data_IF_998500601661
#
_entry.id   IF_998500601661
#
_cell.length_a   1.000
_cell.length_b   1.000
_cell.length_c   1.000
_cell.angle_alpha   90.00
_cell.angle_beta   90.00
_cell.angle_gamma   90.00
#
_symmetry.space_group_name_H-M   'P 1'
#
loop_
_entity.id
_entity.type
_entity.pdbx_description
1 polymer ?
#
# COMPACT_ATOMS: atom_id res chain seq x y z
N UNK A 1 58.54 -44.66 44.77
CA UNK A 1 57.33 -43.35 45.31
C UNK A 1 56.74 -42.79 43.85
N UNK A 2 57.54 -42.26 42.83
CA UNK A 2 56.60 -41.24 41.98
C UNK A 2 56.01 -42.79 41.08
N UNK A 3 56.01 -44.10 40.57
CA UNK A 3 55.38 -45.01 39.93
C UNK A 3 54.51 -45.17 40.70
N UNK A 4 54.31 -45.27 41.68
CA UNK A 4 53.40 -45.77 42.49
C UNK A 4 52.47 -45.15 42.66
N UNK A 5 52.58 -43.01 42.37
CA UNK A 5 52.18 -42.35 42.79
C UNK A 5 51.21 -41.96 41.16
N UNK A 6 52.25 -41.94 40.17
CA UNK A 6 50.88 -42.83 38.74
C UNK A 6 50.14 -43.26 38.57
N UNK A 7 50.07 -44.55 39.36
CA UNK A 7 49.63 -45.94 39.76
C UNK A 7 48.68 -45.40 40.43
N UNK A 8 48.33 -44.70 41.33
CA UNK A 8 47.26 -44.31 42.27
C UNK A 8 46.43 -43.30 41.39
N UNK A 9 47.03 -42.55 40.47
CA UNK A 9 46.22 -41.38 39.77
C UNK A 9 45.61 -42.31 39.04
N UNK A 10 45.80 -42.72 38.12
CA UNK A 10 45.79 -43.86 36.98
C UNK A 10 44.41 -44.65 37.69
N UNK A 11 44.55 -45.28 39.20
CA UNK A 11 43.31 -46.13 39.52
C UNK A 11 42.28 -45.11 39.58
N UNK A 12 42.67 -43.84 40.58
CA UNK A 12 41.78 -42.50 40.63
C UNK A 12 40.42 -42.48 39.67
N UNK A 13 41.54 -41.96 38.35
CA UNK A 13 41.22 -41.46 37.45
C UNK A 13 39.76 -42.74 36.80
N UNK A 14 40.67 -44.12 36.76
CA UNK A 14 39.16 -44.82 36.28
C UNK A 14 37.96 -45.20 37.12
N UNK A 15 38.47 -45.33 38.16
CA UNK A 15 37.34 -45.24 39.31
C UNK A 15 36.75 -44.50 39.55
N UNK A 16 37.15 -42.68 39.69
CA UNK A 16 36.41 -41.95 39.79
C UNK A 16 35.91 -41.11 39.17
N UNK A 17 36.51 -40.80 37.87
CA UNK A 17 36.42 -39.62 36.40
C UNK A 17 35.54 -40.98 35.86
N UNK A 18 36.17 -41.29 35.33
CA UNK A 18 35.92 -42.16 33.82
C UNK A 18 34.48 -43.07 33.48
N UNK A 19 33.79 -43.30 35.06
CA UNK A 19 32.56 -43.83 35.10
C UNK A 19 31.58 -42.51 36.07
N UNK A 20 31.74 -41.57 35.84
CA UNK A 20 31.02 -40.21 35.80
C UNK A 20 31.19 -39.15 34.65
N UNK A 21 31.04 -39.64 33.15
CA UNK A 21 31.53 -38.86 31.71
C UNK A 21 30.15 -38.70 31.04
N UNK A 22 28.50 -38.37 32.02
CA UNK A 22 27.71 -38.44 31.19
C UNK A 22 27.63 -36.60 31.37
N UNK A 23 27.36 -35.72 30.30
CA UNK A 23 27.00 -34.56 29.62
C UNK A 23 28.97 -33.81 29.61
N UNK A 24 29.78 -34.55 29.59
CA UNK A 24 31.09 -33.82 29.20
C UNK A 24 31.17 -34.22 27.41
N UNK A 25 32.17 -33.61 26.61
CA UNK A 25 32.26 -33.65 25.45
C UNK A 25 33.05 -34.98 25.04
N UNK A 26 32.84 -35.60 24.60
CA UNK A 26 33.43 -37.03 23.79
C UNK A 26 34.81 -37.35 23.77
N UNK A 27 35.67 -36.58 22.65
CA UNK A 27 36.66 -35.91 22.71
C UNK A 27 37.42 -35.41 23.66
N UNK A 28 36.89 -35.17 24.47
CA UNK A 28 37.70 -35.09 25.83
C UNK A 28 37.81 -36.67 26.67
N UNK A 29 36.47 -37.26 26.94
CA UNK A 29 36.81 -38.42 27.72
C UNK A 29 37.71 -39.04 27.00
N UNK A 30 37.84 -39.25 25.46
CA UNK A 30 38.80 -40.10 24.55
C UNK A 30 39.78 -39.72 24.73
N UNK A 31 40.65 -38.56 24.96
CA UNK A 31 41.91 -37.77 25.55
C UNK A 31 42.20 -38.14 26.71
N UNK A 32 41.44 -38.29 27.92
CA UNK A 32 41.78 -38.63 29.15
C UNK A 32 41.83 -39.62 29.21
N UNK A 33 41.01 -41.30 28.04
CA UNK A 33 41.48 -42.25 27.96
C UNK A 33 42.94 -42.66 27.76
N UNK A 34 43.59 -41.52 26.97
CA UNK A 34 44.59 -42.35 25.93
C UNK A 34 45.89 -41.74 26.99
N UNK A 35 45.40 -40.57 27.98
CA UNK A 35 46.42 -40.29 28.51
C UNK A 35 46.98 -41.43 29.49
N UNK A 36 45.45 -41.85 30.24
CA UNK A 36 45.50 -42.66 31.25
C UNK A 36 46.42 -44.16 30.40
N UNK A 37 45.76 -44.66 29.20
CA UNK A 37 46.88 -45.39 28.58
C UNK A 37 48.29 -44.90 28.31
N UNK A 38 48.67 -43.83 28.37
CA UNK A 38 49.81 -43.58 27.91
C UNK A 38 50.68 -43.31 29.24
N UNK A 39 49.92 -43.12 30.39
CA UNK A 39 50.50 -43.36 31.38
C UNK A 39 50.80 -44.89 31.86
N UNK A 40 50.07 -45.44 32.10
CA UNK A 40 49.76 -47.24 32.33
C UNK A 40 50.73 -47.55 31.35
N UNK A 41 51.45 -47.64 30.39
CA UNK A 41 52.56 -48.01 29.46
C UNK A 41 53.75 -48.01 30.33
N UNK A 42 54.21 -46.05 30.33
CA UNK A 42 55.11 -46.01 31.61
C UNK A 42 55.67 -46.67 32.63
N UNK A 43 54.14 -46.50 33.55
CA UNK A 43 54.21 -47.33 34.95
C UNK A 43 54.84 -48.83 34.80
N UNK A 44 54.34 -49.48 33.18
CA UNK A 44 54.41 -50.86 32.98
C UNK A 44 56.26 -50.85 32.82
N UNK A 45 56.78 -50.24 32.07
CA UNK A 45 57.96 -50.35 31.83
C UNK A 45 58.67 -49.87 33.12
N UNK A 46 59.61 -51.16 33.53
CA UNK A 46 60.89 -51.02 34.26
C UNK A 46 61.97 -49.35 33.82
N UNK A 47 62.25 -49.62 33.03
CA UNK A 47 63.25 -48.18 32.33
C UNK A 47 62.40 -46.89 32.46
N UNK A 48 61.38 -46.78 32.29
CA UNK A 48 60.85 -45.25 32.80
C UNK A 48 61.28 -44.11 33.27
N UNK A 49 61.70 -43.51 32.96
CA UNK A 49 62.57 -42.37 34.00
C UNK A 49 61.76 -41.26 34.48
N UNK A 50 62.07 -40.89 35.58
CA UNK A 50 61.16 -39.87 36.57
C UNK A 50 60.66 -38.78 35.79
N UNK A 51 61.25 -38.24 34.73
CA UNK A 51 60.74 -37.21 33.90
C UNK A 51 59.30 -37.90 33.02
N UNK A 52 59.57 -38.76 32.22
CA UNK A 52 58.32 -39.42 31.60
C UNK A 52 57.59 -39.70 32.68
N UNK A 53 57.34 -40.16 33.61
CA UNK A 53 56.24 -40.59 34.59
C UNK A 53 55.73 -38.81 34.90
N UNK A 54 56.49 -37.84 35.28
CA UNK A 54 55.70 -36.24 35.99
C UNK A 54 55.14 -36.14 34.55
N UNK A 55 55.99 -36.46 33.44
CA UNK A 55 55.08 -36.23 31.96
C UNK A 55 53.29 -36.39 31.90
N UNK A 56 53.69 -38.03 32.16
CA UNK A 56 52.59 -38.51 31.93
C UNK A 56 51.36 -38.30 33.29
N UNK A 57 51.86 -37.72 34.19
CA UNK A 57 50.54 -37.16 35.56
C UNK A 57 49.98 -35.74 35.11
N UNK A 58 50.92 -35.28 34.36
CA UNK A 58 50.73 -33.66 34.13
C UNK A 58 49.70 -34.16 33.01
N UNK A 59 49.96 -34.68 32.05
CA UNK A 59 49.12 -34.71 31.04
C UNK A 59 47.60 -35.73 31.19
N UNK A 60 47.56 -36.53 32.11
CA UNK A 60 46.63 -36.85 33.01
C UNK A 60 45.82 -35.77 33.65
N UNK A 61 46.72 -35.06 34.41
CA UNK A 61 45.39 -34.64 35.04
C UNK A 61 45.41 -33.06 34.49
N UNK A 62 45.69 -32.49 33.11
CA UNK A 62 45.51 -31.92 32.10
C UNK A 62 44.17 -32.06 31.78
N UNK A 63 44.16 -33.34 31.08
CA UNK A 63 43.15 -34.29 30.38
C UNK A 63 41.80 -34.11 31.43
N UNK A 64 41.79 -34.45 32.60
CA UNK A 64 40.93 -34.24 33.62
C UNK A 64 40.44 -33.29 33.94
N UNK A 65 41.24 -31.79 33.56
CA UNK A 65 40.93 -31.13 34.30
C UNK A 65 40.00 -30.06 32.84
N UNK A 66 40.47 -31.03 31.75
CA UNK A 66 39.66 -29.90 30.05
C UNK A 66 38.38 -30.52 30.32
N UNK A 67 38.26 -32.01 30.46
CA UNK A 67 37.05 -32.69 30.85
C UNK A 67 35.91 -32.06 31.30
N UNK A 68 36.25 -31.31 32.17
CA UNK A 68 34.88 -30.69 32.44
C UNK A 68 34.11 -29.29 32.28
N UNK A 69 35.16 -28.74 31.30
CA UNK A 69 35.12 -27.68 30.32
C UNK A 69 33.35 -28.19 29.40
N UNK A 70 32.38 -27.99 29.93
CA UNK A 70 30.74 -27.62 29.95
C UNK A 70 30.68 -26.55 28.63
N UNK A 71 30.62 -26.94 27.36
CA UNK A 71 30.14 -26.12 26.29
C UNK A 71 28.43 -26.03 26.28
N UNK A 72 27.79 -24.84 26.83
CA UNK A 72 26.32 -24.42 26.76
C UNK A 72 25.73 -24.35 25.36
N UNK A 73 24.67 -25.13 25.21
CA UNK A 73 24.23 -24.76 23.80
C UNK A 73 23.24 -23.78 23.87
N UNK A 74 22.40 -23.30 24.77
CA UNK A 74 21.15 -23.07 25.26
C UNK A 74 21.06 -21.92 23.92
N UNK A 75 21.99 -20.99 24.17
CA UNK A 75 21.60 -19.77 23.41
C UNK A 75 22.12 -19.67 22.36
N UNK A 76 22.60 -20.56 21.51
CA UNK A 76 22.57 -21.28 19.80
C UNK A 76 21.28 -21.80 19.70
N UNK A 77 20.82 -22.42 20.50
CA UNK A 77 19.45 -23.13 20.26
C UNK A 77 17.96 -22.37 20.06
N UNK A 78 17.84 -21.35 21.28
CA UNK A 78 16.88 -20.20 21.13
C UNK A 78 17.17 -18.85 20.00
N UNK A 79 18.74 -19.14 19.28
CA UNK A 79 18.55 -18.33 18.00
C UNK A 79 18.46 -18.56 17.20
N UNK A 80 18.88 -19.89 16.68
CA UNK A 80 18.27 -20.69 15.84
C UNK A 80 16.79 -20.96 15.61
N UNK A 81 15.83 -20.99 16.78
CA UNK A 81 14.22 -20.80 16.87
C UNK A 81 14.17 -19.25 16.57
N UNK A 82 14.18 -18.15 16.72
CA UNK A 82 14.49 -16.54 16.53
C UNK A 82 14.69 -16.51 15.11
N UNK A 83 15.65 -17.97 14.39
CA UNK A 83 15.92 -17.10 13.23
C UNK A 83 15.44 -17.80 12.10
N UNK A 84 14.66 -19.21 12.18
CA UNK A 84 13.81 -19.73 11.52
C UNK A 84 12.78 -18.64 11.32
N UNK A 85 12.26 -18.13 12.20
CA UNK A 85 11.11 -17.38 12.24
C UNK A 85 10.87 -15.96 11.67
N UNK A 86 12.21 -15.69 11.01
CA UNK A 86 12.74 -14.62 9.65
C UNK A 86 12.82 -15.08 8.51
N UNK A 87 12.66 -16.65 7.99
CA UNK A 87 12.83 -16.73 7.00
C UNK A 87 10.96 -16.55 6.07
N UNK A 88 10.31 -16.73 6.41
CA UNK A 88 8.67 -16.40 5.95
C UNK A 88 8.55 -14.70 6.07
N UNK A 89 9.32 -14.17 5.95
CA UNK A 89 9.55 -11.98 6.10
C UNK A 89 9.43 -11.73 4.85
N UNK A 90 9.04 -10.81 4.59
CA UNK A 90 9.27 -9.85 3.86
C UNK A 90 11.10 -9.12 3.34
N UNK A 91 11.80 -9.85 2.82
CA UNK A 91 13.31 -10.02 2.61
C UNK A 91 13.64 -10.34 1.55
N UNK A 92 14.67 -9.87 1.04
CA UNK A 92 15.07 -10.17 -0.14
C UNK A 92 15.52 -11.59 -0.61
N UNK A 93 15.41 -12.24 -1.65
CA UNK A 93 15.96 -13.14 -1.12
C UNK A 93 17.38 -13.60 -1.34
N UNK A 94 18.13 -13.14 -1.36
CA UNK A 94 19.82 -13.08 -1.09
C UNK A 94 20.27 -12.97 0.21
N UNK A 95 19.09 -12.09 0.97
CA UNK A 95 19.45 -11.78 2.04
C UNK A 95 18.97 -13.27 3.16
N UNK A 96 17.53 -13.59 2.31
CA UNK A 96 17.14 -14.68 3.19
C UNK A 96 18.17 -16.19 2.77
N UNK A 97 18.51 -16.19 1.73
CA UNK A 97 19.51 -17.39 1.06
C UNK A 97 21.04 -17.20 2.23
N UNK A 98 21.11 -16.08 2.89
CA UNK A 98 22.39 -16.23 3.73
C UNK A 98 22.16 -16.18 5.21
N UNK A 99 20.76 -15.87 5.33
CA UNK A 99 19.94 -16.44 6.85
C UNK A 99 20.25 -17.56 6.85
N UNK A 100 19.84 -18.70 5.55
CA UNK A 100 19.34 -19.73 5.60
C UNK A 100 20.85 -20.59 6.03
N UNK A 101 21.66 -20.20 5.04
CA UNK A 101 23.32 -20.95 5.35
C UNK A 101 23.55 -20.78 6.85
N UNK A 102 23.41 -19.59 7.68
CA UNK A 102 23.79 -19.19 8.67
C UNK A 102 23.29 -19.99 9.88
N UNK A 103 22.13 -20.13 9.43
CA UNK A 103 21.44 -21.31 10.66
C UNK A 103 21.64 -22.76 10.01
N UNK A 104 22.55 -23.15 9.12
CA UNK A 104 22.68 -24.37 8.65
C UNK A 104 23.69 -24.57 9.73
N UNK A 105 24.71 -23.66 9.17
CA UNK A 105 26.04 -23.78 10.09
C UNK A 105 26.08 -23.57 11.71
N UNK A 106 24.82 -22.88 11.99
CA UNK A 106 24.40 -22.73 13.44
C UNK A 106 24.33 -24.18 13.68
N UNK A 107 23.27 -24.69 13.05
CA UNK A 107 22.86 -25.83 13.55
C UNK A 107 23.92 -27.21 13.52
N UNK A 108 25.03 -27.00 12.67
CA UNK A 108 25.94 -28.15 12.88
C UNK A 108 26.55 -28.37 14.22
N UNK A 109 27.32 -26.80 14.28
CA UNK A 109 27.79 -26.51 15.83
C UNK A 109 27.21 -26.97 16.72
N UNK A 110 25.90 -26.61 16.96
CA UNK A 110 24.51 -27.26 17.91
C UNK A 110 24.62 -28.44 17.86
N UNK A 111 24.69 -29.11 16.57
CA UNK A 111 24.16 -30.68 16.87
C UNK A 111 26.18 -31.51 16.99
N UNK A 112 27.00 -30.65 17.54
CA UNK A 112 28.40 -31.12 17.27
C UNK A 112 29.15 -31.64 18.79
N UNK A 113 28.61 -32.69 19.70
CA UNK A 113 28.97 -32.93 20.99
C UNK A 113 29.88 -32.40 21.16
N UNK A 114 31.12 -32.43 20.49
CA UNK A 114 32.55 -31.89 21.07
C UNK A 114 32.64 -30.22 20.63
N UNK A 115 31.46 -29.45 20.27
CA UNK A 115 32.11 -28.04 19.83
C UNK A 115 32.62 -27.52 20.87
N UNK A 116 33.86 -26.72 20.49
CA UNK A 116 34.18 -25.69 21.58
C UNK A 116 33.34 -24.09 21.94
N UNK A 117 33.71 -23.87 23.13
CA UNK A 117 33.21 -22.08 23.23
C UNK A 117 33.34 -21.45 22.48
N UNK A 118 34.55 -21.49 21.29
CA UNK A 118 34.48 -20.51 20.31
C UNK A 118 34.01 -21.04 18.98
N UNK A 119 33.76 -22.27 18.84
CA UNK A 119 32.79 -22.62 17.50
C UNK A 119 31.51 -22.35 17.68
N UNK A 120 30.92 -22.23 18.89
CA UNK A 120 29.84 -22.38 19.38
C UNK A 120 29.54 -20.50 19.63
N UNK A 121 30.35 -19.91 19.57
CA UNK A 121 30.45 -18.18 19.96
C UNK A 121 30.41 -17.69 18.54
N UNK A 122 31.24 -18.45 17.43
CA UNK A 122 31.32 -17.81 16.13
C UNK A 122 29.73 -18.29 15.37
N UNK A 123 29.25 -18.77 15.81
CA UNK A 123 28.01 -19.80 15.33
C UNK A 123 26.69 -18.62 15.39
N UNK A 124 27.07 -18.33 16.54
CA UNK A 124 26.30 -17.13 17.34
C UNK A 124 26.42 -15.78 16.53
N UNK A 125 27.38 -15.71 17.13
CA UNK A 125 28.07 -14.39 16.05
C UNK A 125 27.20 -14.29 14.23
N UNK A 126 27.56 -15.62 13.65
CA UNK A 126 27.46 -15.66 12.34
C UNK A 126 25.99 -15.56 11.89
N UNK A 127 24.77 -16.20 12.94
CA UNK A 127 24.10 -16.09 12.76
C UNK A 127 22.79 -15.00 13.21
N UNK A 128 23.58 -13.88 14.47
CA UNK A 128 22.94 -12.56 14.66
C UNK A 128 23.75 -11.40 13.09
N UNK A 129 24.53 -11.51 13.05
CA UNK A 129 25.00 -11.06 11.70
C UNK A 129 24.29 -11.25 10.74
N UNK A 130 23.43 -12.59 10.04
CA UNK A 130 23.30 -12.65 8.97
C UNK A 130 21.52 -12.50 9.58
N UNK A 131 20.75 -12.72 10.38
CA UNK A 131 19.55 -11.44 10.83
C UNK A 131 19.50 -10.18 11.06
N UNK A 132 21.13 -9.50 11.84
CA UNK A 132 20.77 -8.51 11.28
C UNK A 132 21.12 -7.85 9.65
N UNK A 133 21.52 -8.84 8.46
CA UNK A 133 21.56 -8.27 7.32
C UNK A 133 20.68 -8.47 6.55
N UNK A 134 19.57 -9.13 6.98
CA UNK A 134 18.46 -9.22 6.38
C UNK A 134 17.87 -7.77 5.65
N UNK A 135 17.36 -7.82 4.60
CA UNK A 135 16.74 -6.37 3.72
C UNK A 135 15.95 -6.63 3.11
N UNK A 136 14.91 -5.71 4.47
CA UNK A 136 13.42 -6.07 3.51
C UNK A 136 12.95 -5.42 1.89
N UNK A 137 12.45 -5.89 1.53
CA UNK A 137 11.62 -6.03 0.45
C UNK A 137 11.30 -3.89 0.08
N UNK A 138 11.43 -3.24 -0.55
CA UNK A 138 10.90 -2.17 -0.66
C UNK A 138 9.91 -2.44 -1.55
N UNK A 139 8.62 -2.10 -1.15
CA UNK A 139 7.34 -2.01 -1.86
C UNK A 139 7.17 -0.43 -3.06
N UNK A 140 7.11 0.11 -4.14
CA UNK A 140 6.71 1.07 -4.64
C UNK A 140 5.27 1.75 -4.48
N UNK A 141 4.96 2.48 -3.39
CA UNK A 141 3.77 2.93 -3.07
C UNK A 141 3.31 4.42 -3.80
N UNK A 142 4.17 5.06 -4.36
CA UNK A 142 4.40 6.43 -4.97
C UNK A 142 3.09 6.62 -5.59
N UNK A 143 2.65 5.82 -6.92
CA UNK A 143 1.92 5.92 -7.75
C UNK A 143 0.68 6.02 -6.76
N UNK A 144 0.37 4.60 -6.15
CA UNK A 144 -0.88 4.29 -5.61
C UNK A 144 -1.04 5.87 -4.56
N UNK A 145 -0.30 6.09 -3.63
CA UNK A 145 -0.46 7.66 -2.99
C UNK A 145 -1.22 8.85 -3.44
N UNK A 146 -0.59 9.48 -4.93
CA UNK A 146 -0.46 10.14 -5.91
C UNK A 146 -2.36 9.84 -6.04
N UNK A 147 -2.62 8.61 -6.52
CA UNK A 147 -3.93 8.44 -7.36
C UNK A 147 -5.25 8.58 -5.69
N UNK A 148 -4.72 8.18 -4.38
CA UNK A 148 -5.41 9.04 -2.92
C UNK A 148 -5.43 10.03 -3.11
N UNK A 149 -4.60 10.52 -3.13
CA UNK A 149 -4.87 12.06 -3.24
C UNK A 149 -6.04 13.02 -4.28
N UNK A 150 -5.83 12.45 -5.35
CA UNK A 150 -6.14 12.76 -6.64
C UNK A 150 -7.93 12.33 -6.15
N UNK A 151 -8.40 11.19 -5.89
CA UNK A 151 -9.46 10.68 -5.68
C UNK A 151 -10.14 11.33 -4.24
N UNK A 152 -9.29 11.58 -3.23
CA UNK A 152 -9.83 12.06 -1.57
C UNK A 152 -10.27 13.50 -2.29
N UNK A 153 -9.63 14.22 -3.15
CA UNK A 153 -10.08 15.62 -3.24
C UNK A 153 -11.15 15.44 -4.02
N UNK A 154 -11.64 14.70 -5.34
CA UNK A 154 -12.66 14.53 -5.93
C UNK A 154 -13.82 13.77 -4.94
N UNK A 155 -13.62 12.61 -4.16
CA UNK A 155 -14.85 12.66 -3.13
C UNK A 155 -15.51 13.93 -2.07
N UNK A 156 -14.10 14.86 -1.61
CA UNK A 156 -14.44 15.77 -1.24
C UNK A 156 -15.48 16.84 -2.18
N UNK A 157 -15.70 16.77 -3.52
CA UNK A 157 -16.10 17.49 -4.27
C UNK A 157 -17.34 16.85 -4.96
N UNK A 158 -17.37 15.76 -4.51
CA UNK A 158 -18.46 13.93 -5.23
C UNK A 158 -19.83 15.26 -5.92
N UNK A 159 -20.33 16.52 -5.58
CA UNK A 159 -21.58 16.92 -5.81
C UNK A 159 -21.26 17.59 -6.70
N UNK A 160 -20.11 17.99 -7.78
CA UNK A 160 -19.51 18.49 -9.05
C UNK A 160 -19.54 17.71 -10.00
N UNK A 161 -19.38 15.61 -10.02
CA UNK A 161 -20.01 15.26 -10.65
C UNK A 161 -20.72 14.71 -10.86
N UNK A 162 -21.08 13.58 -12.11
CA UNK A 162 -22.64 13.22 -12.88
C UNK A 162 -22.85 11.70 -11.79
N UNK A 163 -23.78 11.57 -11.02
CA UNK A 163 -23.62 10.55 -10.16
C UNK A 163 -23.67 8.91 -10.28
N UNK A 164 -23.80 8.81 -11.70
CA UNK A 164 -23.85 7.46 -12.27
C UNK A 164 -22.10 7.29 -12.33
N UNK A 165 -21.42 8.01 -12.62
CA UNK A 165 -19.65 8.00 -12.61
C UNK A 165 -18.71 7.91 -11.57
N UNK A 166 -19.87 8.22 -10.62
CA UNK A 166 -19.13 8.21 -9.33
C UNK A 166 -19.45 6.95 -8.37
N UNK A 167 -20.36 6.22 -8.70
CA UNK A 167 -20.73 5.33 -8.31
C UNK A 167 -19.67 4.09 -7.47
N UNK A 168 -19.67 4.05 -6.39
CA UNK A 168 -17.98 3.07 -5.42
C UNK A 168 -17.34 3.78 -5.80
N UNK A 169 -17.38 5.14 -6.00
CA UNK A 169 -15.73 5.44 -6.15
C UNK A 169 -15.23 5.70 -4.62
N UNK A 170 -15.74 6.31 -3.14
CA UNK A 170 -15.23 6.23 -2.21
C UNK A 170 -14.50 4.52 -1.65
N UNK A 171 -15.43 3.47 -2.16
CA UNK A 171 -15.31 2.29 -1.70
C UNK A 171 -14.11 1.63 -2.23
N UNK A 172 -13.54 2.07 -3.46
CA UNK A 172 -12.36 1.85 -4.09
C UNK A 172 -11.25 2.55 -3.69
N UNK A 173 -11.29 4.29 -3.10
CA UNK A 173 -10.67 4.85 -2.39
C UNK A 173 -10.28 4.71 -1.04
N UNK A 174 -10.96 3.42 -0.42
CA UNK A 174 -10.61 2.38 0.82
C UNK A 174 -10.46 1.06 0.53
N UNK A 175 -10.52 0.99 -0.34
CA UNK A 175 -9.62 -0.54 -1.00
C UNK A 175 -8.39 -0.25 -1.16
N UNK A 176 -7.90 1.09 -1.89
CA UNK A 176 -6.43 2.11 -2.79
C UNK A 176 -5.87 1.85 -0.97
N UNK A 177 -6.07 2.70 -0.11
CA UNK A 177 -5.87 2.80 1.38
C UNK A 177 -5.22 2.16 2.09
N UNK A 178 -6.46 0.66 1.64
CA UNK A 178 -6.29 -0.47 2.51
C UNK A 178 -4.58 -1.29 1.93
N UNK A 179 -4.65 -1.21 0.47
CA UNK A 179 -3.82 -1.54 -0.19
C UNK A 179 -2.12 -0.86 0.01
N UNK A 180 -2.16 0.19 1.07
CA UNK A 180 -0.50 1.01 0.90
C UNK A 180 -0.17 0.05 2.27
N UNK A 181 -0.78 -0.85 2.75
CA UNK A 181 0.32 -2.08 3.55
C UNK A 181 0.17 -3.62 3.04
N UNK A 182 0.07 -3.39 1.94
CA UNK A 182 -0.14 -4.74 0.91
C UNK A 182 1.49 -5.19 1.21
N UNK A 183 1.54 -6.15 1.03
CA UNK A 183 2.68 -7.20 1.13
C UNK A 183 3.16 -7.54 -0.07
N UNK A 184 2.84 -7.14 -1.61
CA UNK A 184 3.07 -7.50 -2.41
C UNK A 184 2.79 -6.32 -3.62
N UNK A 185 4.11 -6.01 -4.30
CA UNK A 185 4.06 -5.19 -5.42
C UNK A 185 2.76 -4.87 -6.81
N UNK A 186 1.86 -6.57 -6.97
CA UNK A 186 1.09 -6.69 -7.42
C UNK A 186 -0.28 -6.40 -7.04
N UNK A 187 -0.01 -6.39 -5.66
CA UNK A 187 -1.53 -6.12 -5.43
C UNK A 187 -1.24 -4.15 -5.25
N UNK A 188 0.07 -3.30 -4.67
CA UNK A 188 -0.36 -2.35 -4.84
C UNK A 188 -0.79 -1.87 -6.54
N UNK A 189 -0.16 -1.92 -7.19
CA UNK A 189 -0.66 -2.23 -8.80
C UNK A 189 -1.77 -1.98 -9.30
N UNK A 190 -2.52 -3.19 -8.83
CA UNK A 190 -3.66 -3.74 -8.64
C UNK A 190 -4.58 -2.45 -8.25
N UNK A 191 -4.32 -2.20 -6.91
CA UNK A 191 -4.78 -0.87 -6.17
C UNK A 191 -5.03 0.13 -7.67
N UNK A 192 -4.02 0.37 -7.72
CA UNK A 192 -3.81 1.57 -8.06
C UNK A 192 -4.47 1.83 -10.12
N UNK A 193 -4.45 0.55 -10.49
CA UNK A 193 -4.87 0.39 -11.75
C UNK A 193 -6.50 0.74 -11.40
N UNK A 194 -6.66 0.17 -10.18
CA UNK A 194 -8.66 0.54 -10.58
C UNK A 194 -8.78 1.51 -9.81
N UNK A 195 -8.27 1.91 -8.93
CA UNK A 195 -8.62 3.71 -8.31
C UNK A 195 -8.42 4.78 -9.45
N UNK A 196 -6.92 4.79 -10.59
CA UNK A 196 -6.86 5.14 -11.59
C UNK A 196 -7.94 5.22 -12.78
N UNK A 197 -8.26 4.01 -12.88
CA UNK A 197 -9.61 4.14 -14.13
C UNK A 197 -11.02 4.61 -13.16
N UNK A 198 -11.57 4.51 -12.13
CA UNK A 198 -12.40 5.18 -11.69
C UNK A 198 -12.12 6.61 -11.66
N UNK A 199 -11.23 6.80 -11.18
CA UNK A 199 -10.87 8.74 -11.49
C UNK A 199 -11.21 8.67 -13.04
N UNK A 200 -10.90 8.22 -13.87
CA UNK A 200 -11.10 8.62 -15.32
C UNK A 200 -12.07 8.40 -16.07
N UNK A 201 -13.14 7.39 -15.41
CA UNK A 201 -14.31 7.45 -15.57
C UNK A 201 -15.53 8.39 -15.22
N UNK A 202 -14.95 8.99 -14.40
CA UNK A 202 -15.52 10.03 -13.34
C UNK A 202 -15.71 11.41 -14.64
N UNK A 203 -17.07 11.79 -14.30
CA UNK A 203 -17.70 13.14 -14.73
C UNK A 203 -18.14 14.18 -14.01
N UNK A 204 -17.70 15.58 -14.72
CA UNK A 204 -18.44 16.66 -14.27
C UNK A 204 -19.80 16.71 -15.13
N UNK A 205 -20.50 17.01 -14.12
CA UNK A 205 -21.80 17.74 -14.63
C UNK A 205 -21.97 19.19 -15.32
N UNK A 206 -23.19 18.81 -16.31
CA UNK A 206 -23.23 19.75 -17.28
C UNK A 206 -23.02 21.36 -16.29
N UNK A 207 -22.68 22.43 -17.40
CA UNK A 207 -23.33 23.51 -16.95
C UNK A 207 -24.26 23.85 -16.90
N UNK A 208 -25.35 24.41 -15.99
CA UNK A 208 -26.90 24.73 -16.64
C UNK A 208 -27.05 26.25 -16.63
N UNK A 209 -25.82 27.16 -15.97
CA UNK A 209 -26.68 28.29 -15.87
C UNK A 209 -26.87 29.37 -17.10
N UNK A 210 -26.25 28.84 -18.54
CA UNK A 210 -27.81 29.60 -19.31
C UNK A 210 -28.69 29.22 -19.27
N UNK A 211 -28.82 27.73 -19.06
CA UNK A 211 -30.52 27.70 -18.70
C UNK A 211 -31.46 28.24 -17.91
N UNK A 212 -30.50 28.43 -16.70
CA UNK A 212 -31.08 29.28 -15.51
C UNK A 212 -31.71 31.00 -15.85
N UNK A 213 -30.37 31.37 -16.70
CA UNK A 213 -30.79 32.12 -17.04
C UNK A 213 -31.98 32.58 -18.20
N UNK A 214 -32.00 31.98 -18.90
CA UNK A 214 -33.26 32.12 -20.19
C UNK A 214 -35.02 31.49 -19.76
N UNK A 215 -34.36 30.47 -18.55
CA UNK A 215 -36.01 30.68 -18.19
C UNK A 215 -36.26 31.73 -16.73
N UNK A 216 -35.06 32.28 -16.27
CA UNK A 216 -35.68 33.44 -15.29
C UNK A 216 -35.82 34.76 -16.63
N UNK A 217 -35.16 34.86 -17.38
CA UNK A 217 -35.87 35.77 -17.99
C UNK A 217 -36.95 35.58 -18.99
N UNK A 218 -37.85 34.30 -18.96
CA UNK A 218 -38.79 33.90 -19.44
C UNK A 218 -40.11 34.53 -18.77
N UNK A 219 -39.41 34.03 -17.37
CA UNK A 219 -40.51 34.18 -16.35
C UNK A 219 -40.38 35.75 -16.01
N UNK A 220 -39.74 36.87 -16.14
CA UNK A 220 -39.78 38.36 -16.43
C UNK A 220 -40.30 38.96 -17.00
N UNK A 221 -41.03 38.22 -18.43
CA UNK A 221 -41.53 38.92 -19.49
C UNK A 221 -42.86 39.26 -18.91
N UNK A 222 -43.32 39.97 -19.27
CA UNK A 222 -44.69 40.69 -19.21
C UNK A 222 -45.49 40.09 -20.54
N UNK A 223 -46.51 39.19 -20.42
CA UNK A 223 -47.40 38.36 -21.18
C UNK A 223 -48.29 38.98 -21.65
N UNK A 224 -49.19 39.92 -21.06
CA UNK A 224 -50.43 40.72 -21.18
C UNK A 224 -50.91 40.85 -22.36
N UNK A 225 -49.68 41.26 -23.68
CA UNK A 225 -49.96 41.36 -25.24
C UNK A 225 -49.98 40.56 -25.92
N UNK A 226 -49.65 39.36 -25.22
CA UNK A 226 -49.47 38.16 -26.25
C UNK A 226 -51.28 37.02 -26.64
N UNK A 227 -51.27 36.01 -27.21
CA UNK A 227 -52.05 35.18 -27.36
C UNK A 227 -51.94 34.39 -26.27
N UNK A 228 -53.30 33.89 -25.77
CA UNK A 228 -53.38 32.69 -24.89
C UNK A 228 -52.58 30.92 -25.20
N UNK A 229 -52.67 30.92 -26.44
CA UNK A 229 -51.68 29.74 -26.94
C UNK A 229 -50.60 30.06 -27.01
N UNK A 230 -49.70 31.16 -27.41
CA UNK A 230 -48.24 31.31 -27.44
C UNK A 230 -47.93 31.26 -26.00
N UNK A 231 -48.86 32.02 -24.86
CA UNK A 231 -48.45 31.98 -23.47
C UNK A 231 -48.53 30.11 -22.92
N UNK A 232 -49.68 29.74 -23.73
CA UNK A 232 -49.28 28.39 -23.05
C UNK A 232 -48.34 27.57 -23.52
N UNK A 233 -48.00 27.56 -24.48
CA UNK A 233 -46.44 27.19 -25.60
C UNK A 233 -45.43 27.30 -24.88
N UNK A 234 -45.36 28.85 -24.57
CA UNK A 234 -43.92 29.17 -23.50
C UNK A 234 -44.16 27.93 -21.77
N UNK A 235 -45.41 28.40 -21.57
CA UNK A 235 -45.63 27.56 -20.15
C UNK A 235 -44.86 25.94 -20.03
N UNK A 236 -45.83 25.18 -21.22
CA UNK A 236 -45.08 23.85 -21.42
C UNK A 236 -43.85 23.98 -21.86
N UNK A 237 -43.07 24.80 -22.35
CA UNK A 237 -41.72 25.14 -22.78
C UNK A 237 -41.24 24.82 -21.41
N UNK A 238 -41.53 25.64 -20.92
CA UNK A 238 -40.63 25.95 -19.32
C UNK A 238 -40.60 24.91 -18.06
N UNK A 239 -41.62 24.24 -18.50
CA UNK A 239 -42.29 23.04 -17.28
C UNK A 239 -41.08 21.85 -18.06
N UNK A 240 -40.86 21.79 -19.52
CA UNK A 240 -40.10 20.63 -20.11
C UNK A 240 -38.65 20.96 -19.89
N UNK A 241 -37.88 21.86 -20.10
CA UNK A 241 -36.16 22.31 -19.60
C UNK A 241 -36.08 22.46 -17.76
N UNK A 242 -37.06 22.82 -17.18
CA UNK A 242 -37.36 22.44 -16.01
C UNK A 242 -36.87 20.48 -15.69
N UNK A 243 -37.23 20.07 -16.06
CA UNK A 243 -36.78 18.77 -16.15
C UNK A 243 -35.21 18.28 -16.54
N UNK A 244 -34.75 19.15 -17.28
CA UNK A 244 -33.58 19.13 -17.64
C UNK A 244 -33.03 19.60 -16.63
N UNK A 245 -32.80 21.06 -16.32
CA UNK A 245 -32.12 21.34 -15.26
C UNK A 245 -31.96 20.69 -13.74
N UNK A 246 -33.47 19.70 -13.94
CA UNK A 246 -33.37 18.84 -12.16
C UNK A 246 -32.56 17.70 -12.54
N UNK A 247 -32.53 17.56 -13.59
CA UNK A 247 -31.65 16.09 -14.13
C UNK A 247 -30.02 16.11 -13.60
N UNK A 248 -29.99 15.34 -13.00
CA UNK A 248 -28.02 15.35 -12.18
C UNK A 248 -27.12 14.77 -13.31
N UNK A 249 -28.01 14.01 -14.28
CA UNK A 249 -27.71 12.69 -15.29
C UNK A 249 -27.30 13.67 -16.50
N UNK A 250 -27.75 14.61 -16.80
CA UNK A 250 -27.96 15.74 -17.83
C UNK A 250 -26.93 16.04 -18.48
N UNK A 251 -26.53 15.31 -20.15
CA UNK A 251 -25.30 15.71 -20.83
C UNK A 251 -25.52 17.31 -21.06
N UNK A 252 -24.11 17.85 -21.43
CA UNK A 252 -23.92 19.71 -22.02
C UNK A 252 -25.00 19.21 -23.21
N UNK A 253 -25.00 18.70 -24.34
CA UNK A 253 -25.36 18.61 -25.19
C UNK A 253 -27.41 18.70 -24.75
N UNK A 254 -27.75 17.82 -23.81
CA UNK A 254 -29.10 18.07 -23.40
C UNK A 254 -29.67 19.54 -22.75
N UNK A 255 -28.96 20.06 -21.98
CA UNK A 255 -28.69 21.15 -21.32
C UNK A 255 -28.64 22.25 -22.89
N UNK A 256 -27.71 22.09 -23.81
CA UNK A 256 -27.58 23.24 -24.43
C UNK A 256 -28.80 23.21 -25.97
N UNK A 257 -29.36 22.31 -25.47
CA UNK A 257 -30.78 22.03 -25.95
C UNK A 257 -31.77 22.63 -25.99
N UNK A 258 -31.81 22.49 -24.97
CA UNK A 258 -33.06 22.96 -23.67
C UNK A 258 -32.69 24.51 -23.87
N UNK A 259 -31.87 25.13 -23.83
CA UNK A 259 -31.63 26.30 -24.30
C UNK A 259 -32.03 26.33 -25.36
N UNK A 260 -31.77 26.12 -26.55
CA UNK A 260 -32.35 26.11 -27.30
C UNK A 260 -33.46 26.38 -27.88
N UNK A 261 -33.96 25.79 -27.30
CA UNK A 261 -35.92 24.90 -27.74
C UNK A 261 -36.64 26.26 -26.77
N UNK A 262 -36.22 26.94 -25.30
CA UNK A 262 -36.69 27.79 -24.40
C UNK A 262 -36.15 29.10 -25.55
N UNK A 263 -35.22 29.65 -26.10
CA UNK A 263 -35.02 30.61 -27.09
C UNK A 263 -36.08 30.54 -28.14
N UNK A 264 -36.42 29.36 -28.99
CA UNK A 264 -37.06 29.22 -30.02
C UNK A 264 -38.83 29.33 -29.57
N UNK A 265 -38.73 28.84 -28.52
CA UNK A 265 -40.33 29.49 -27.59
C UNK A 265 -41.22 30.80 -27.32
N UNK A 266 -39.61 31.36 -26.74
CA UNK A 266 -40.12 32.80 -26.62
C UNK A 266 -39.49 33.84 -27.97
N UNK A 267 -39.05 33.13 -28.95
CA UNK A 267 -39.17 34.18 -30.46
C UNK A 267 -40.48 33.64 -30.82
N UNK A 268 -41.10 32.68 -30.41
CA UNK A 268 -42.27 32.16 -31.29
C UNK A 268 -43.75 32.51 -30.64
N UNK A 269 -43.50 33.71 -29.91
CA UNK A 269 -44.88 34.84 -28.82
C UNK A 269 -45.30 35.32 -29.78
N UNK A 270 -46.85 35.33 -29.73
CA UNK A 270 -47.80 35.39 -30.59
C UNK A 270 -48.13 37.07 -30.17
N UNK A 271 -47.91 38.62 -30.65
CA UNK A 271 -48.70 39.42 -30.34
C UNK A 271 -50.51 39.45 -30.20
N UNK A 272 -51.32 39.62 -29.95
CA UNK A 272 -52.86 39.36 -30.06
C UNK A 272 -52.97 40.38 -30.93
N UNK A 273 -53.07 40.34 -32.28
CA UNK A 273 -53.61 41.01 -33.70
C UNK A 273 -55.00 42.07 -32.87
N UNK A 274 -54.81 42.85 -32.84
CA UNK A 274 -55.65 44.35 -32.87
C UNK A 274 -56.76 43.87 -34.58
N UNK A 275 -58.06 43.07 -34.21
CA UNK A 275 -59.13 43.22 -35.18
C UNK A 275 -58.96 44.44 -35.54
N UNK A 276 -58.82 44.88 -37.30
CA UNK A 276 -58.64 46.42 -37.38
C UNK A 276 -60.26 47.23 -37.29
N UNK A 277 -60.05 48.41 -36.39
CA UNK A 277 -61.19 49.27 -36.24
C UNK A 277 -60.71 50.48 -35.29
N UNK A 278 -59.50 50.91 -35.19
CA UNK A 278 -59.56 52.19 -34.34
C UNK A 278 -58.46 53.13 -34.66
N UNK A 279 -58.71 53.81 -35.81
CA UNK A 279 -58.04 55.16 -36.20
C UNK A 279 -57.56 56.01 -35.19
N UNK A 280 -56.75 55.60 -33.83
CA UNK A 280 -55.90 56.92 -33.37
C UNK A 280 -54.67 56.21 -32.91
N UNK A 281 -53.34 56.97 -33.98
CA UNK A 281 -51.89 56.66 -32.98
C UNK A 281 -51.72 56.63 -32.18
N UNK A 282 -51.66 55.62 -30.75
CA UNK A 282 -50.92 55.55 -29.63
C UNK A 282 -49.26 55.02 -30.31
N UNK A 283 -48.62 55.67 -30.36
CA UNK A 283 -47.27 55.16 -30.94
C UNK A 283 -46.30 54.12 -30.06
N UNK A 284 -47.12 53.97 -28.32
CA UNK A 284 -46.51 53.50 -27.49
C UNK A 284 -46.29 51.79 -27.56
N UNK A 285 -47.37 51.43 -28.28
CA UNK A 285 -46.98 49.45 -28.99
C UNK A 285 -45.96 49.26 -29.46
N UNK A 286 -45.72 50.14 -30.69
CA UNK A 286 -44.70 49.95 -31.63
C UNK A 286 -43.14 50.22 -30.99
N UNK A 287 -42.97 51.29 -29.74
CA UNK A 287 -41.69 50.93 -29.08
C UNK A 287 -41.66 49.91 -28.58
N UNK A 288 -42.83 49.55 -27.36
CA UNK A 288 -42.45 48.39 -26.76
C UNK A 288 -41.96 46.84 -27.94
N UNK A 289 -42.58 46.60 -28.47
CA UNK A 289 -42.28 45.70 -29.72
C UNK A 289 -40.59 45.81 -30.05
N UNK A 290 -40.77 46.87 -30.87
CA UNK A 290 -38.97 47.19 -30.94
C UNK A 290 -37.96 47.14 -30.23
N UNK A 291 -38.16 47.68 -28.80
CA UNK A 291 -37.67 47.18 -27.82
C UNK A 291 -37.58 45.90 -27.32
N UNK A 292 -38.41 45.24 -27.57
CA UNK A 292 -38.03 43.84 -27.31
C UNK A 292 -37.98 42.78 -28.01
N UNK A 293 -37.91 42.98 -29.58
CA UNK A 293 -36.94 42.12 -30.46
C UNK A 293 -35.65 43.08 -30.61
N UNK A 294 -35.40 44.14 -29.94
CA UNK A 294 -33.61 44.64 -30.00
C UNK A 294 -33.19 43.73 -28.70
N UNK A 295 -34.16 43.62 -27.96
CA UNK A 295 -33.29 42.86 -26.43
C UNK A 295 -33.19 40.87 -27.15
N UNK A 296 -34.56 41.00 -27.10
CA UNK A 296 -34.57 39.17 -27.84
C UNK A 296 -33.50 38.96 -28.83
N UNK A 297 -32.71 40.05 -29.81
CA UNK A 297 -31.95 39.88 -30.60
C UNK A 297 -29.85 40.06 -29.80
N UNK A 298 -30.40 40.58 -28.95
CA UNK A 298 -29.08 40.98 -28.24
C UNK A 298 -28.96 40.07 -27.21
N UNK A 299 -29.67 39.40 -26.69
CA UNK A 299 -29.58 38.30 -25.79
C UNK A 299 -29.81 36.80 -26.46
N UNK A 300 -29.78 36.77 -27.69
CA UNK A 300 -29.66 35.74 -28.81
C UNK A 300 -28.22 35.28 -29.10
N UNK A 301 -27.59 37.42 -29.26
CA UNK A 301 -25.68 36.99 -29.20
C UNK A 301 -25.63 36.80 -28.14
N UNK A 302 -25.78 37.07 -26.62
CA UNK A 302 -25.25 36.59 -25.64
C UNK A 302 -25.63 35.26 -25.12
N UNK A 303 -26.74 34.51 -25.55
CA UNK A 303 -26.47 33.14 -25.48
C UNK A 303 -25.56 32.24 -26.67
N UNK A 304 -25.30 33.03 -27.63
CA UNK A 304 -24.45 32.45 -28.87
C UNK A 304 -23.40 32.32 -28.48
N UNK A 305 -22.88 33.89 -27.79
CA UNK A 305 -21.31 34.01 -27.27
C UNK A 305 -21.42 32.97 -26.27
N UNK A 306 -22.01 32.91 -25.11
CA UNK A 306 -21.72 32.05 -24.08
C UNK A 306 -21.61 30.22 -24.81
N UNK A 307 -22.30 30.38 -25.53
CA UNK A 307 -22.10 28.59 -26.27
C UNK A 307 -20.82 28.63 -26.57
N UNK A 308 -20.44 29.64 -27.93
CA UNK A 308 -19.21 29.77 -28.14
C UNK A 308 -18.15 29.93 -27.67
N UNK A 309 -17.91 30.32 -26.66
CA UNK A 309 -16.77 30.46 -25.66
C UNK A 309 -17.10 28.88 -25.11
N UNK A 310 -18.17 28.85 -24.45
CA UNK A 310 -17.62 27.23 -23.64
C UNK A 310 -17.48 26.16 -24.53
N UNK A 311 -17.42 26.43 -26.26
CA UNK A 311 -16.98 25.60 -26.91
C UNK A 311 -15.78 25.80 -27.40
N UNK A 312 -14.87 26.88 -27.14
CA UNK A 312 -13.61 27.04 -27.31
C UNK A 312 -12.76 26.16 -25.78
N UNK A 313 -13.49 26.46 -24.49
CA UNK A 313 -13.05 25.96 -23.52
C UNK A 313 -12.78 24.04 -23.59
N UNK A 314 -13.77 23.84 -24.72
CA UNK A 314 -13.62 22.14 -25.04
C UNK A 314 -12.38 21.74 -25.81
N UNK A 315 -12.06 22.69 -26.35
CA UNK A 315 -10.64 22.52 -27.36
C UNK A 315 -9.04 22.72 -26.88
N UNK A 316 -9.25 23.54 -25.52
CA UNK A 316 -8.67 23.97 -24.66
C UNK A 316 -8.08 22.65 -23.32
N UNK A 317 -8.98 21.78 -23.54
CA UNK A 317 -8.86 20.47 -22.26
C UNK A 317 -8.29 19.57 -23.31
#
# INVERSE_FOLDING_TARGET
ALRADVQATIDFIKENILTNVDNVRPGKVDALEAAVEAAQTLVDDPDASADELKAANKAMTKAAQELWEIVSKAELNALIEAANGYLDGNYTAESLEALQTAIEAAQAAANNDDATTAEVTEAITSLANAIAGLESIKLDTSALAHEIELVTEMVANIGNYVPSTVEGLQDKLADAQAAMNATTQEEIDAATATLREARLNARTKADVSALEEIIAYANSLNLAGYTAESRNMLDRTIVAVKRVLADPEATQEKVDQAVQTMQTAIDSLQPVEDSAGSTNADTTNTAAAAQTAAFAGMLAVSAAAILLVNRRRRQAK
#
